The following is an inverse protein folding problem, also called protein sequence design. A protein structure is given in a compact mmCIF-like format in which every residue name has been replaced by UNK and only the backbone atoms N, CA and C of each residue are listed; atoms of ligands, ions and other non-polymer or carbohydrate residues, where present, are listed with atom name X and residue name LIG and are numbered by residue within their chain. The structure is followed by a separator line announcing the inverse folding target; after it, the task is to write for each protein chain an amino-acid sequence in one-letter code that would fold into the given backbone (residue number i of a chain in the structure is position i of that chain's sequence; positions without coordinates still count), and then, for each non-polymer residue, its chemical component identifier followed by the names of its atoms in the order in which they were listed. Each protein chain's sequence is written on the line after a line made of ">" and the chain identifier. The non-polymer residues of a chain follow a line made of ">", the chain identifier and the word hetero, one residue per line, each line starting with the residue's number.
data_IF_060483999106
#
_entry.id   IF_060483999106
#
_cell.length_a   1.000
_cell.length_b   1.000
_cell.length_c   1.000
_cell.angle_alpha   90.00
_cell.angle_beta   90.00
_cell.angle_gamma   90.00
#
_symmetry.space_group_name_H-M   'P 1'
#
loop_
_entity.id
_entity.type
_entity.pdbx_description
1 polymer ?
#
# COMPACT_ATOMS: atom_id res chain seq x y z
N UNK A 1 -21.90 0.41 -8.91
CA UNK A 1 -20.54 0.23 -7.95
C UNK A 1 -19.20 -0.46 -8.80
N UNK A 2 -18.26 -0.30 -8.81
CA UNK A 2 -17.27 -1.29 -9.62
C UNK A 2 -16.77 -1.40 -7.90
N UNK A 3 -16.88 -3.28 -8.50
CA UNK A 3 -15.62 -4.29 -7.34
C UNK A 3 -14.64 -5.25 -7.97
N UNK A 4 -13.43 -5.50 -7.10
CA UNK A 4 -12.37 -6.66 -7.66
C UNK A 4 -13.14 -7.80 -6.99
N UNK A 5 -13.38 -9.05 -7.22
CA UNK A 5 -13.62 -10.12 -6.54
C UNK A 5 -12.42 -10.73 -5.88
N UNK A 6 -12.13 -10.94 -4.14
CA UNK A 6 -11.18 -11.03 -3.81
C UNK A 6 -10.57 -12.48 -4.08
N UNK A 7 -11.01 -13.35 -5.04
CA UNK A 7 -10.45 -14.68 -5.71
C UNK A 7 -9.51 -14.20 -6.78
N UNK A 8 -9.92 -12.94 -7.55
CA UNK A 8 -9.00 -12.74 -8.54
C UNK A 8 -7.55 -11.78 -8.01
N UNK A 9 -7.87 -11.27 -7.20
CA UNK A 9 -6.93 -10.48 -6.32
C UNK A 9 -5.33 -10.87 -6.10
N UNK A 10 -5.40 -12.39 -6.36
CA UNK A 10 -4.27 -13.27 -6.32
C UNK A 10 -3.51 -13.51 -7.70
N UNK A 11 -3.86 -12.89 -9.00
CA UNK A 11 -3.40 -12.52 -10.10
C UNK A 11 -3.03 -11.15 -10.19
N UNK A 12 -1.62 -10.94 -10.33
CA UNK A 12 -0.62 -9.46 -10.67
C UNK A 12 -2.03 -8.68 -11.81
N UNK A 13 -1.52 -7.48 -10.80
CA UNK A 13 -2.52 -6.13 -11.50
C UNK A 13 -1.03 -5.30 -12.07
N UNK A 14 -1.41 -4.47 -12.56
CA UNK A 14 -1.17 -2.96 -12.89
C UNK A 14 -2.28 -2.06 -13.10
N UNK A 15 -1.70 -0.91 -11.70
CA UNK A 15 -2.29 0.87 -12.07
C UNK A 15 -1.21 1.12 -12.77
N UNK A 16 -1.58 1.64 -14.15
CA UNK A 16 -0.86 2.41 -15.05
C UNK A 16 -1.94 4.11 -15.44
N UNK A 17 -1.05 4.87 -15.73
CA UNK A 17 -1.76 6.11 -15.59
C UNK A 17 -0.36 7.16 -15.89
N UNK A 18 -0.98 8.35 -16.33
CA UNK A 18 -0.07 9.77 -16.39
C UNK A 18 -0.07 10.21 -14.75
N UNK A 19 0.49 10.81 -14.87
CA UNK A 19 1.12 11.70 -13.44
C UNK A 19 0.10 12.59 -12.92
N UNK A 20 -0.61 12.36 -11.84
CA UNK A 20 -2.04 12.91 -11.36
C UNK A 20 -3.35 12.34 -11.67
N UNK A 21 -3.38 11.19 -12.44
CA UNK A 21 -4.31 10.57 -12.64
C UNK A 21 -5.06 9.13 -11.73
N UNK A 22 -4.35 9.53 -10.47
CA UNK A 22 -4.99 8.83 -9.74
C UNK A 22 -4.26 7.70 -8.75
N UNK A 23 -3.52 6.86 -9.65
CA UNK A 23 -2.79 6.00 -9.39
C UNK A 23 -2.39 5.58 -7.78
N UNK A 24 -2.20 6.72 -7.23
CA UNK A 24 -1.98 6.13 -5.80
C UNK A 24 -3.17 6.24 -5.08
N UNK A 25 -3.94 6.94 -5.38
CA UNK A 25 -4.97 7.13 -4.76
C UNK A 25 -6.16 5.65 -5.12
N UNK A 26 -5.72 4.95 -6.51
CA UNK A 26 -6.29 4.24 -6.43
C UNK A 26 -5.82 2.76 -5.84
N UNK A 27 -4.22 3.09 -5.37
CA UNK A 27 -3.60 2.00 -4.75
C UNK A 27 -3.80 2.14 -3.09
N UNK A 28 -4.24 3.44 -2.68
CA UNK A 28 -5.07 3.65 -1.19
C UNK A 28 -6.28 3.23 -1.32
N UNK A 29 -7.47 3.12 -1.99
CA UNK A 29 -8.53 2.50 -1.97
C UNK A 29 -8.70 0.70 -1.84
N UNK A 30 -7.63 0.65 -2.94
CA UNK A 30 -7.57 -0.70 -2.55
C UNK A 30 -6.75 -1.64 -1.37
N UNK A 31 -6.13 -0.92 -0.83
CA UNK A 31 -5.13 -1.35 0.65
C UNK A 31 -6.23 -1.42 1.38
N UNK A 32 -7.09 -0.29 1.65
CA UNK A 32 -8.42 -0.04 2.36
C UNK A 32 -9.70 -1.19 2.27
N UNK A 33 -9.68 -1.53 1.22
CA UNK A 33 -10.45 -2.29 0.74
C UNK A 33 -9.64 -4.49 1.01
N UNK A 34 -8.72 -4.22 1.03
CA UNK A 34 -7.97 -4.92 1.57
C UNK A 34 -7.71 -5.61 3.08
N UNK A 35 -7.45 -4.44 3.73
CA UNK A 35 -7.24 -4.36 5.00
C UNK A 35 -8.88 -4.72 5.96
N UNK A 36 -9.50 -4.27 5.17
CA UNK A 36 -11.65 -4.34 5.59
C UNK A 36 -11.58 -5.83 5.78
N UNK A 37 -11.37 -6.74 4.46
CA UNK A 37 -11.38 -7.99 3.64
C UNK A 37 -10.74 -8.62 4.82
N UNK A 38 -9.59 -8.44 5.92
CA UNK A 38 -8.53 -9.09 6.41
C UNK A 38 -7.19 -9.67 5.58
N UNK A 39 -7.28 -8.78 4.22
CA UNK A 39 -6.05 -9.47 4.20
C UNK A 39 -5.24 -8.13 4.16
N UNK A 40 -3.79 -8.69 4.22
CA UNK A 40 -2.67 -7.94 4.95
C UNK A 40 -1.81 -7.45 3.52
N UNK A 41 -1.78 -6.43 3.50
CA UNK A 41 -0.95 -5.89 2.31
C UNK A 41 0.20 -5.31 2.79
N UNK A 42 1.38 -5.97 2.19
CA UNK A 42 2.92 -5.08 2.34
C UNK A 42 3.03 -4.57 0.95
N UNK A 43 3.46 -3.33 1.46
CA UNK A 43 3.84 -2.15 0.20
C UNK A 43 4.83 -1.50 0.04
N UNK A 44 5.71 -1.18 -0.53
CA UNK A 44 6.52 -0.30 -0.70
C UNK A 44 6.30 1.10 -0.82
N UNK A 45 6.61 2.10 0.29
CA UNK A 45 5.85 3.66 0.53
C UNK A 45 7.30 4.63 0.17
N UNK A 46 7.32 5.00 -1.46
CA UNK A 46 8.37 5.61 -1.65
C UNK A 46 8.49 6.88 -1.42
N UNK A 47 6.95 7.37 -1.28
CA UNK A 47 6.71 8.77 -1.26
C UNK A 47 6.54 9.10 -0.24
N UNK A 48 5.73 8.32 0.46
CA UNK A 48 4.88 8.41 2.15
C UNK A 48 3.06 8.64 1.31
N UNK A 49 3.19 8.64 0.22
CA UNK A 49 1.32 8.68 -0.24
C UNK A 49 0.70 7.61 0.42
N UNK A 50 1.05 6.30 0.32
CA UNK A 50 0.50 5.23 0.75
C UNK A 50 -0.46 4.75 2.12
N UNK A 51 0.91 5.56 2.91
CA UNK A 51 1.24 5.42 4.34
C UNK A 51 0.04 6.54 4.92
N UNK A 52 -0.72 7.00 4.37
CA UNK A 52 -2.24 8.26 4.27
C UNK A 52 -3.13 7.58 5.03
N UNK A 53 -3.14 6.13 4.58
CA UNK A 53 -4.41 5.37 5.17
C UNK A 53 -4.33 4.98 6.66
N UNK A 54 -3.26 5.03 7.42
CA UNK A 54 -2.59 5.09 8.94
C UNK A 54 -3.56 5.83 9.64
N UNK A 55 -4.06 7.00 8.83
CA UNK A 55 -4.64 8.48 9.33
C UNK A 55 -6.45 8.30 9.23
N UNK A 56 -7.15 9.00 10.31
CA UNK A 56 -8.46 9.30 10.15
C UNK A 56 -8.69 10.56 8.53
N UNK A 57 -9.63 10.21 7.55
CA UNK A 57 -9.89 11.04 6.69
C UNK A 57 -10.37 12.20 7.67
N UNK A 58 -9.72 13.61 6.89
CA UNK A 58 -10.72 14.64 7.49
C UNK A 58 -11.84 15.25 6.16
N UNK A 59 -12.98 15.60 7.00
CA UNK A 59 -14.61 15.65 5.88
C UNK A 59 -13.87 17.01 5.33
N UNK A 60 -14.59 17.05 3.84
CA UNK A 60 -14.02 18.01 3.07
C UNK A 60 -14.88 17.58 1.53
N UNK A 61 -14.16 17.63 0.53
CA UNK A 61 -15.08 17.57 -0.74
C UNK A 61 -15.63 16.39 -1.21
N UNK A 62 -15.18 15.34 -0.39
CA UNK A 62 -15.56 13.95 -0.40
C UNK A 62 -16.55 13.77 -0.04
N UNK A 63 -16.66 14.17 1.61
CA UNK A 63 -17.84 14.66 2.56
C UNK A 63 -19.49 14.89 1.33
N UNK A 64 -19.21 16.06 0.83
CA UNK A 64 -20.16 16.45 -0.34
C UNK A 64 -20.49 15.44 -1.13
N UNK A 65 -19.45 14.93 -1.74
CA UNK A 65 -19.83 13.87 -2.74
C UNK A 65 -20.32 12.57 -2.59
N UNK A 66 -20.17 12.87 -1.02
CA UNK A 66 -20.76 11.25 -0.62
C UNK A 66 -22.30 11.63 -0.81
N UNK A 67 -22.43 12.65 -0.04
CA UNK A 67 -23.98 13.65 0.14
C UNK A 67 -24.82 13.42 -0.69
N UNK A 68 -24.36 14.05 -1.96
CA UNK A 68 -24.54 13.73 -3.79
C UNK A 68 -24.70 12.39 -3.91
N UNK A 69 -24.52 11.47 -3.74
CA UNK A 69 -24.76 10.11 -3.78
C UNK A 69 -25.59 9.16 -2.61
N UNK A 70 -26.41 10.39 -1.92
CA UNK A 70 -27.08 9.86 -0.75
C UNK A 70 -26.28 8.80 0.37
N UNK A 71 -25.22 8.86 0.27
CA UNK A 71 -23.95 7.84 1.36
C UNK A 71 -23.76 9.20 2.08
N UNK A 72 -23.05 7.99 3.46
CA UNK A 72 -22.55 9.19 4.62
C UNK A 72 -20.97 9.01 4.03
N UNK A 73 -20.29 9.58 4.19
CA UNK A 73 -18.65 10.26 4.72
C UNK A 73 -18.17 9.71 5.96
N UNK A 74 -18.14 8.13 6.26
CA UNK A 74 -17.37 8.05 7.64
C UNK A 74 -16.19 8.13 7.81
N UNK A 75 -15.08 9.23 8.46
CA UNK A 75 -13.57 8.80 8.47
C UNK A 75 -13.46 7.22 8.90
N UNK A 76 -12.37 6.70 8.42
CA UNK A 76 -12.06 5.78 9.17
C UNK A 76 -10.22 5.58 8.62
N UNK A 77 -9.71 4.70 9.83
CA UNK A 77 -8.15 4.54 9.62
C UNK A 77 -7.77 3.08 9.72
N UNK A 78 -6.57 2.30 8.74
CA UNK A 78 -6.42 1.35 8.78
C UNK A 78 -5.29 0.80 9.79
N UNK A 79 -5.41 -0.09 10.40
CA UNK A 79 -4.23 -0.84 10.97
C UNK A 79 -2.90 -1.07 10.02
N UNK A 80 -2.12 -0.24 10.34
CA UNK A 80 -0.56 -0.16 9.32
C UNK A 80 0.45 0.15 10.47
N UNK A 81 1.25 -0.88 10.30
CA UNK A 81 2.30 -1.25 10.74
C UNK A 81 3.95 -0.21 9.51
N UNK A 82 4.63 0.77 10.00
CA UNK A 82 5.44 0.80 9.62
C UNK A 82 6.95 0.06 9.85
N UNK A 83 7.88 -0.35 8.58
CA UNK A 83 8.85 -0.64 8.65
C UNK A 83 9.75 0.28 8.16
N UNK A 84 10.92 -0.13 9.14
CA UNK A 84 12.49 0.97 9.10
C UNK A 84 13.31 0.18 8.96
N UNK A 85 14.15 0.12 7.63
CA UNK A 85 15.49 0.08 7.43
C UNK A 85 16.46 0.38 8.66
N UNK A 86 16.31 1.82 8.56
CA UNK A 86 17.37 2.48 10.06
C UNK A 86 16.22 2.18 11.34
N UNK A 87 15.95 2.21 11.83
CA UNK A 87 15.23 1.67 12.80
C UNK A 87 14.54 3.07 13.83
N UNK A 88 14.35 3.88 13.27
CA UNK A 88 14.15 5.35 13.83
C UNK A 88 12.72 5.83 13.51
N UNK A 89 12.31 5.51 12.87
CA UNK A 89 10.32 5.88 12.73
C UNK A 89 9.69 4.96 12.59
N UNK A 90 10.00 3.64 12.75
CA UNK A 90 8.98 2.44 12.62
C UNK A 90 9.88 1.09 13.27
N UNK A 91 9.12 0.17 12.97
CA UNK A 91 9.46 -1.43 13.20
C UNK A 91 10.51 -1.53 12.43
N UNK A 92 12.03 -2.01 13.16
CA UNK A 92 13.22 -2.56 12.77
C UNK A 92 13.60 -3.22 11.98
N UNK A 93 13.38 -3.61 10.66
CA UNK A 93 14.09 -4.44 9.82
C UNK A 93 14.93 -5.02 9.93
N UNK A 94 14.86 -6.25 10.97
CA UNK A 94 16.09 -7.19 11.05
C UNK A 94 16.38 -8.10 10.15
N UNK A 95 17.96 -7.80 9.74
CA UNK A 95 18.53 -8.64 8.49
C UNK A 95 19.98 -8.14 8.71
N UNK A 96 20.31 -9.35 8.63
CA UNK A 96 22.01 -9.86 8.61
C UNK A 96 22.10 -10.25 6.67
N UNK A 97 24.09 -9.82 6.86
CA UNK A 97 24.18 -10.46 5.28
C UNK A 97 24.22 -12.00 5.59
N UNK A 98 24.27 -13.06 6.36
CA UNK A 98 24.46 -14.00 6.43
C UNK A 98 22.90 -14.65 6.03
N UNK A 99 21.81 -14.06 6.70
CA UNK A 99 20.38 -14.42 6.02
C UNK A 99 19.83 -13.99 4.70
N UNK A 100 20.78 -12.65 4.47
CA UNK A 100 20.40 -12.42 2.86
C UNK A 100 20.73 -13.74 1.97
N UNK A 101 21.45 -14.48 2.17
CA UNK A 101 22.32 -15.56 1.58
C UNK A 101 23.04 -15.17 0.04
N UNK A 102 23.95 -16.19 -0.33
CA UNK A 102 24.85 -16.26 -1.00
C UNK A 102 23.80 -15.61 -3.05
N UNK A 103 22.80 -16.26 -3.06
CA UNK A 103 22.27 -16.03 -4.50
C UNK A 103 21.73 -14.67 -4.23
N UNK A 104 21.18 -13.78 -2.97
CA UNK A 104 20.72 -12.81 -3.17
C UNK A 104 21.81 -11.56 -3.55
N UNK A 105 22.86 -11.78 -2.83
CA UNK A 105 23.80 -11.33 -2.91
C UNK A 105 24.39 -11.06 -3.84
N UNK A 106 24.45 -12.17 -5.28
CA UNK A 106 25.14 -12.04 -6.45
C UNK A 106 24.27 -12.03 -7.26
N UNK A 107 22.86 -11.95 -6.75
CA UNK A 107 21.97 -11.13 -7.81
C UNK A 107 21.96 -9.64 -8.06
N UNK A 108 21.80 -9.04 -6.08
CA UNK A 108 22.36 -7.89 -6.06
C UNK A 108 23.57 -7.02 -6.56
N UNK A 109 24.94 -7.86 -6.93
CA UNK A 109 25.89 -7.39 -6.76
C UNK A 109 26.32 -7.34 -8.57
N UNK A 110 25.32 -8.42 -8.94
CA UNK A 110 25.13 -8.68 -10.49
C UNK A 110 26.32 -9.66 -10.72
N UNK A 111 27.12 -10.29 -9.97
CA UNK A 111 28.31 -11.53 -10.00
C UNK A 111 27.46 -12.69 -10.80
N UNK A 112 26.01 -13.20 -10.87
CA UNK A 112 26.14 -13.97 -11.83
C UNK A 112 26.18 -13.39 -13.52
N UNK A 113 27.04 -14.33 -14.16
CA UNK A 113 26.82 -14.11 -15.87
C UNK A 113 26.15 -15.03 -16.30
N UNK A 114 24.59 -15.20 -15.81
CA UNK A 114 23.50 -15.91 -16.67
C UNK A 114 22.58 -15.89 -15.44
#
# INVERSE_FOLDING_TARGET
>A
MISLPLKLANRHGLIAGATGTGQTVTMQAMNEQFSRAGVPVFAADIKGDLSGIAAEGQPGAIADRYAEMAGTFNPDACPVQFWDIYGNQGAPIRTSVQEMGTQLLATMLQLNQT
#
